data_IF_905899623759
#
_entry.id   IF_905899623759
#
_cell.length_a   1.000
_cell.length_b   1.000
_cell.length_c   1.000
_cell.angle_alpha   90.00
_cell.angle_beta   90.00
_cell.angle_gamma   90.00
#
_symmetry.space_group_name_H-M   'P 1'
#
loop_
_entity.id
_entity.type
_entity.pdbx_description
1 polymer ?
#
# COMPACT_ATOMS: atom_id res chain seq x y z
N UNK A 1 27.71 4.48 10.96
CA UNK A 1 28.62 2.94 11.50
C UNK A 1 29.86 2.69 9.80
N UNK A 2 30.91 2.22 9.96
CA UNK A 2 31.68 1.85 8.84
C UNK A 2 31.19 0.44 8.84
N UNK A 3 30.92 -0.12 7.34
CA UNK A 3 30.50 -1.56 7.26
C UNK A 3 32.05 -1.80 6.90
N UNK A 4 32.94 -2.94 7.83
CA UNK A 4 34.39 -3.18 7.46
C UNK A 4 33.63 -4.31 6.44
N UNK A 5 34.65 -3.81 5.01
CA UNK A 5 34.36 -5.01 4.31
C UNK A 5 34.83 -6.34 5.16
N UNK A 6 34.18 -7.43 5.41
CA UNK A 6 34.23 -8.94 5.33
C UNK A 6 34.84 -9.23 3.66
N UNK A 7 36.14 -10.10 3.44
CA UNK A 7 36.85 -10.11 2.79
C UNK A 7 35.73 -11.48 1.63
N UNK A 8 35.41 -11.45 0.20
CA UNK A 8 35.47 -12.26 -0.91
C UNK A 8 34.45 -13.51 -0.04
N UNK A 9 34.51 -13.63 1.60
CA UNK A 9 33.60 -14.64 1.67
C UNK A 9 31.99 -14.47 1.36
N UNK A 10 31.85 -15.68 1.26
CA UNK A 10 29.69 -15.45 1.18
C UNK A 10 29.62 -16.47 2.03
N UNK A 11 28.51 -15.92 2.37
CA UNK A 11 27.73 -16.43 3.55
C UNK A 11 26.34 -18.11 2.76
N UNK A 12 26.34 -18.67 3.97
CA UNK A 12 25.65 -20.02 3.44
C UNK A 12 24.09 -19.61 3.62
N UNK A 13 23.95 -18.50 4.77
CA UNK A 13 22.36 -18.06 5.59
C UNK A 13 23.14 -16.80 6.23
N UNK A 14 22.45 -15.56 5.92
CA UNK A 14 22.27 -14.45 6.30
C UNK A 14 20.94 -14.29 6.95
N UNK A 15 21.07 -13.79 8.57
CA UNK A 15 20.05 -13.66 9.21
C UNK A 15 19.91 -12.66 10.13
N UNK A 16 18.83 -11.07 9.52
CA UNK A 16 19.20 -10.11 10.21
C UNK A 16 17.41 -9.12 10.73
N UNK A 17 17.39 -8.38 11.64
CA UNK A 17 16.86 -7.76 11.68
C UNK A 17 17.48 -5.98 11.56
N UNK A 18 17.15 -5.15 10.27
CA UNK A 18 18.31 -3.88 9.74
C UNK A 18 17.88 -3.00 11.15
N UNK A 19 18.53 -1.97 10.85
CA UNK A 19 17.94 -0.67 11.06
C UNK A 19 17.14 -0.33 10.15
N UNK A 20 15.61 0.36 10.41
CA UNK A 20 14.66 0.89 9.11
C UNK A 20 15.50 2.08 8.53
N UNK A 21 15.61 3.17 9.62
CA UNK A 21 16.05 4.62 9.42
C UNK A 21 17.49 4.69 10.17
N UNK A 22 18.18 5.70 9.40
CA UNK A 22 19.51 6.17 9.99
C UNK A 22 19.18 7.10 11.06
N UNK A 23 20.13 6.66 12.12
CA UNK A 23 19.94 7.14 13.87
C UNK A 23 18.54 6.45 14.38
N UNK A 24 18.04 5.50 13.78
CA UNK A 24 16.61 4.53 14.59
C UNK A 24 15.58 5.46 14.44
N UNK A 25 15.12 6.48 14.06
CA UNK A 25 14.13 7.24 13.98
C UNK A 25 13.84 7.61 12.08
N UNK A 26 12.12 7.73 11.97
CA UNK A 26 11.69 8.07 10.90
C UNK A 26 11.55 9.86 10.65
N UNK A 27 13.00 10.51 10.25
CA UNK A 27 12.71 11.52 9.73
C UNK A 27 11.12 12.41 8.98
N UNK A 28 10.84 13.67 8.92
CA UNK A 28 9.78 14.52 8.72
C UNK A 28 9.90 13.84 6.96
N UNK A 29 9.35 14.11 6.50
CA UNK A 29 8.98 13.86 4.66
C UNK A 29 9.63 15.24 4.29
N UNK A 30 10.16 15.91 5.19
CA UNK A 30 10.18 17.29 4.06
C UNK A 30 11.52 18.02 4.50
N UNK A 31 12.01 17.18 5.63
CA UNK A 31 13.72 17.36 5.96
C UNK A 31 14.84 17.11 5.21
N UNK A 32 15.53 18.10 4.82
CA UNK A 32 16.59 18.21 4.13
C UNK A 32 17.84 17.36 4.86
N UNK A 33 17.22 17.34 5.77
CA UNK A 33 18.70 16.68 6.94
C UNK A 33 19.10 15.00 6.25
N UNK A 34 19.96 14.81 6.84
CA UNK A 34 20.16 13.15 6.24
C UNK A 34 19.49 12.08 6.99
N UNK A 35 19.26 12.67 8.89
CA UNK A 35 18.59 11.89 9.46
C UNK A 35 17.28 11.61 9.89
N UNK A 36 17.26 10.48 10.01
CA UNK A 36 15.72 9.33 9.76
C UNK A 36 15.87 9.05 8.34
N UNK A 37 16.30 9.17 7.46
CA UNK A 37 16.80 8.51 6.12
C UNK A 37 16.35 6.77 6.23
N UNK A 38 15.58 6.40 5.40
CA UNK A 38 15.50 5.01 4.71
C UNK A 38 17.18 4.35 4.46
N UNK A 39 17.27 3.12 5.35
CA UNK A 39 18.43 2.52 5.08
C UNK A 39 18.75 1.00 4.90
N UNK A 40 17.86 0.59 5.13
CA UNK A 40 17.41 -1.14 4.98
C UNK A 40 17.33 -1.53 3.74
N UNK A 41 16.97 -0.68 2.72
CA UNK A 41 16.81 -1.29 1.46
C UNK A 41 18.81 -1.32 1.03
N UNK A 42 19.57 -0.73 1.26
CA UNK A 42 20.81 -0.83 1.02
C UNK A 42 21.73 -1.86 1.85
N UNK A 43 21.11 -2.16 2.76
CA UNK A 43 21.72 -3.08 4.01
C UNK A 43 21.16 -4.58 3.26
N UNK A 44 19.92 -4.97 2.78
CA UNK A 44 19.35 -5.87 2.30
C UNK A 44 20.01 -5.94 0.84
N UNK A 45 20.10 -5.30 0.17
CA UNK A 45 20.99 -5.11 -0.99
C UNK A 45 22.48 -5.62 -0.91
N UNK A 46 23.27 -5.00 0.49
CA UNK A 46 24.30 -5.75 0.48
C UNK A 46 24.77 -7.12 1.25
N UNK A 47 23.44 -7.33 2.18
CA UNK A 47 23.57 -8.57 2.74
C UNK A 47 23.30 -9.90 1.42
N UNK A 48 22.24 -9.32 0.29
CA UNK A 48 22.36 -10.39 -0.77
C UNK A 48 23.36 -10.37 -1.98
N UNK A 49 24.31 -9.50 -1.91
CA UNK A 49 25.95 -9.50 -2.41
C UNK A 49 26.51 -10.54 -1.61
N UNK A 50 26.59 -10.47 -0.71
CA UNK A 50 27.21 -11.42 0.16
C UNK A 50 26.86 -12.97 0.70
N UNK A 51 25.48 -13.11 -0.14
CA UNK A 51 24.85 -14.75 0.29
C UNK A 51 25.58 -15.53 -0.89
N UNK A 52 25.97 -16.17 -0.83
CA UNK A 52 26.34 -17.31 -1.98
C UNK A 52 24.82 -17.71 -2.91
N UNK A 53 25.38 -18.02 -4.07
CA UNK A 53 24.23 -19.29 -4.41
C UNK A 53 23.48 -20.32 -3.61
N UNK A 54 22.28 -20.21 -3.98
CA UNK A 54 21.16 -21.43 -2.99
C UNK A 54 21.69 -20.98 -1.56
N UNK A 55 22.14 -19.95 -0.67
CA UNK A 55 22.34 -19.13 -0.14
C UNK A 55 20.55 -18.61 0.60
N UNK A 56 20.40 -18.76 1.71
CA UNK A 56 19.44 -18.01 2.47
C UNK A 56 19.21 -17.00 2.91
N UNK A 57 18.69 -15.91 2.82
CA UNK A 57 18.46 -14.56 3.58
C UNK A 57 17.02 -14.31 4.16
N UNK A 58 17.11 -14.51 5.50
CA UNK A 58 16.23 -14.48 6.42
C UNK A 58 15.88 -13.09 7.31
N UNK A 59 14.94 -12.50 7.33
CA UNK A 59 15.17 -10.97 7.42
C UNK A 59 13.75 -10.54 8.12
N UNK A 60 13.65 -9.14 9.08
CA UNK A 60 12.69 -8.83 9.80
C UNK A 60 12.63 -7.30 8.58
N UNK A 61 11.79 -7.09 7.84
CA UNK A 61 11.47 -6.07 7.00
C UNK A 61 10.15 -5.29 7.06
N UNK A 62 10.18 -3.69 7.14
CA UNK A 62 8.98 -2.96 6.52
C UNK A 62 8.31 -3.67 5.33
N UNK A 63 6.70 -3.87 5.17
CA UNK A 63 6.12 -4.08 4.48
C UNK A 63 5.69 -3.92 3.46
N UNK A 64 6.76 -2.42 3.00
CA UNK A 64 6.71 -1.63 1.89
C UNK A 64 7.07 -2.40 0.28
N UNK A 65 7.98 -3.82 0.74
CA UNK A 65 8.75 -3.64 -0.72
C UNK A 65 7.28 -4.65 -1.10
N UNK A 66 6.60 -5.39 -0.38
CA UNK A 66 5.54 -6.00 -1.02
C UNK A 66 4.28 -5.77 -2.12
N UNK A 67 4.91 -4.75 -2.59
CA UNK A 67 4.50 -4.09 -3.85
C UNK A 67 5.97 -3.57 -4.34
N UNK A 68 6.06 -3.42 -5.99
CA UNK A 68 6.44 -2.80 -6.39
C UNK A 68 7.28 -1.65 -6.10
N UNK A 69 8.77 -1.29 -5.89
CA UNK A 69 9.20 -0.24 -5.07
C UNK A 69 10.15 0.21 -5.68
N UNK A 70 10.74 1.80 -5.37
CA UNK A 70 11.94 2.44 -5.92
C UNK A 70 13.16 1.70 -5.83
N UNK A 71 13.13 0.87 -4.86
CA UNK A 71 14.77 0.20 -4.32
C UNK A 71 15.00 -1.29 -4.81
N UNK A 72 13.73 -1.61 -5.66
CA UNK A 72 13.71 -3.22 -6.19
C UNK A 72 14.17 -3.99 -5.40
N UNK A 73 13.08 -4.19 -3.79
CA UNK A 73 13.33 -5.09 -3.62
C UNK A 73 12.63 -6.05 -3.67
N UNK A 74 11.41 -5.47 -4.33
CA UNK A 74 10.21 -6.30 -4.61
C UNK A 74 10.71 -7.19 -5.19
N UNK A 75 11.40 -6.54 -6.93
CA UNK A 75 11.93 -7.10 -7.73
C UNK A 75 12.73 -8.58 -7.44
N UNK A 76 13.34 -8.29 -6.44
CA UNK A 76 15.30 -8.89 -5.82
C UNK A 76 14.48 -10.33 -5.29
N UNK A 77 13.23 -10.17 -4.67
CA UNK A 77 13.06 -11.19 -4.23
C UNK A 77 11.87 -11.93 -4.61
N UNK A 78 10.73 -11.29 -5.86
CA UNK A 78 10.31 -12.33 -6.45
C UNK A 78 10.60 -12.91 -7.68
N UNK A 79 12.18 -12.66 -8.09
CA UNK A 79 12.62 -13.03 -9.19
C UNK A 79 13.41 -14.67 -8.56
N UNK A 80 13.14 -14.60 -6.56
CA UNK A 80 13.98 -15.68 -6.33
C UNK A 80 13.01 -16.15 -5.24
N UNK A 81 13.49 -17.40 -5.00
CA UNK A 81 12.52 -18.46 -4.17
C UNK A 81 12.15 -17.86 -2.99
N UNK A 82 10.88 -17.32 -2.65
CA UNK A 82 10.08 -16.54 -1.30
C UNK A 82 10.12 -18.07 -0.57
N UNK A 83 10.40 -18.42 0.38
CA UNK A 83 10.25 -19.99 1.02
C UNK A 83 9.31 -19.30 2.08
N UNK A 84 9.31 -18.42 2.22
CA UNK A 84 8.09 -18.10 4.07
C UNK A 84 7.74 -16.25 3.96
N UNK A 85 6.65 -16.25 4.05
CA UNK A 85 5.96 -15.00 4.22
C UNK A 85 5.37 -14.89 5.23
N UNK A 86 5.31 -14.16 6.90
CA UNK A 86 4.77 -13.58 7.52
C UNK A 86 4.52 -12.23 7.91
N UNK A 87 3.30 -11.61 7.35
CA UNK A 87 3.37 -10.49 7.66
C UNK A 87 2.44 -9.71 8.81
N UNK A 88 3.14 -8.87 10.00
CA UNK A 88 2.54 -8.27 11.08
C UNK A 88 1.75 -7.13 10.80
N UNK A 89 0.39 -6.90 11.14
CA UNK A 89 -0.12 -5.33 11.04
C UNK A 89 0.46 -4.56 11.85
N UNK A 90 0.17 -2.92 12.02
CA UNK A 90 0.64 -2.16 12.64
C UNK A 90 0.51 -2.25 14.33
N UNK A 91 -0.30 -3.10 14.52
CA UNK A 91 -0.63 -3.57 15.20
C UNK A 91 0.24 -3.99 16.10
N UNK A 92 0.48 -5.48 15.67
CA UNK A 92 1.01 -6.74 15.67
C UNK A 92 2.55 -6.12 15.93
N UNK A 93 2.81 -5.29 14.83
CA UNK A 93 4.62 -4.73 14.98
C UNK A 93 4.55 -4.15 16.44
N UNK A 94 3.03 -2.74 16.23
CA UNK A 94 4.16 -2.45 17.51
C UNK A 94 4.14 -3.21 18.66
N UNK A 95 3.40 -3.99 19.20
CA UNK A 95 3.43 -5.38 20.47
C UNK A 95 4.84 -5.74 20.71
N UNK A 96 5.02 -6.32 18.92
CA UNK A 96 6.17 -7.12 18.83
C UNK A 96 7.56 -5.86 18.73
N UNK A 97 7.90 -5.03 18.95
CA UNK A 97 8.91 -3.96 19.09
C UNK A 97 8.66 -2.90 20.21
N UNK A 98 8.05 -3.30 21.32
CA UNK A 98 7.94 -2.23 22.68
C UNK A 98 6.86 -1.22 22.61
N UNK A 99 6.12 -1.10 21.25
CA UNK A 99 5.31 -0.41 21.01
C UNK A 99 6.43 1.21 20.43
N UNK A 100 7.30 0.81 20.00
CA UNK A 100 8.19 1.42 19.13
C UNK A 100 7.92 1.63 16.90
N UNK A 101 7.64 0.35 17.11
CA UNK A 101 7.29 0.22 15.35
C UNK A 101 5.79 0.83 15.16
N UNK A 102 6.22 1.99 14.52
CA UNK A 102 4.85 2.48 13.74
C UNK A 102 4.39 2.09 12.42
N UNK A 103 5.38 1.40 11.92
CA UNK A 103 5.18 0.65 10.64
C UNK A 103 4.47 -0.69 10.44
N UNK A 104 3.99 -1.63 9.53
CA UNK A 104 3.78 -2.73 9.23
C UNK A 104 5.29 -3.65 8.91
N UNK A 105 5.41 -4.79 9.52
CA UNK A 105 6.59 -5.31 9.29
C UNK A 105 6.41 -6.52 9.15
N UNK A 106 6.96 -7.72 8.26
CA UNK A 106 6.95 -8.62 8.06
C UNK A 106 8.35 -9.59 8.76
N UNK A 107 8.09 -10.62 8.32
CA UNK A 107 8.97 -12.00 8.87
C UNK A 107 9.25 -12.55 6.82
N UNK A 108 10.24 -12.55 6.69
CA UNK A 108 11.03 -13.14 5.21
C UNK A 108 11.95 -14.02 5.02
N UNK A 109 11.82 -15.07 4.19
CA UNK A 109 12.85 -16.22 3.87
C UNK A 109 12.46 -16.37 2.50
N UNK A 110 13.97 -16.00 1.84
CA UNK A 110 14.10 -15.92 0.53
C UNK A 110 15.20 -16.68 0.40
N UNK A 111 15.25 -17.86 -0.58
CA UNK A 111 16.68 -18.47 -1.14
C UNK A 111 16.73 -17.78 -2.53
N UNK A 112 18.25 -17.28 -2.56
CA UNK A 112 19.12 -17.15 -3.62
C UNK A 112 19.05 -17.87 -4.63
N UNK A 113 18.00 -18.42 -5.11
CA UNK A 113 17.60 -19.25 -6.38
C UNK A 113 16.77 -18.71 -6.95
N UNK A 114 16.67 -18.40 -8.43
CA UNK A 114 15.69 -18.18 -9.49
C UNK A 114 14.43 -19.05 -8.97
N UNK A 115 13.35 -18.19 -8.89
CA UNK A 115 11.84 -18.45 -9.19
C UNK A 115 11.57 -19.38 -10.14
N UNK A 116 11.34 -20.43 -9.64
CA UNK A 116 10.83 -21.61 -10.64
C UNK A 116 9.25 -21.89 -10.65
N UNK A 117 9.03 -21.82 -9.27
CA UNK A 117 7.66 -22.00 -8.74
C UNK A 117 6.88 -20.40 -8.61
N UNK A 118 5.99 -20.01 -8.82
CA UNK A 118 5.23 -19.10 -8.63
C UNK A 118 4.82 -18.58 -6.44
N UNK A 119 4.18 -19.99 -6.28
CA UNK A 119 3.70 -20.07 -4.95
C UNK A 119 4.75 -19.96 -4.28
N UNK A 120 4.27 -18.99 -3.26
CA UNK A 120 4.95 -18.91 -2.23
C UNK A 120 4.09 -19.09 -0.87
N UNK A 121 5.09 -19.38 0.42
CA UNK A 121 4.38 -19.82 1.65
C UNK A 121 3.93 -18.74 2.42
N UNK A 122 2.09 -18.33 2.55
CA UNK A 122 2.22 -16.59 3.26
C UNK A 122 1.36 -17.26 4.57
N UNK A 123 1.54 -16.40 5.55
CA UNK A 123 0.49 -16.86 6.88
C UNK A 123 -0.44 -15.83 6.66
N UNK A 124 -1.76 -15.88 6.43
CA UNK A 124 -2.68 -15.64 6.41
C UNK A 124 -3.67 -15.24 7.92
N UNK A 125 -3.09 -14.06 7.94
CA UNK A 125 -3.77 -13.25 9.46
C UNK A 125 -5.76 -14.05 9.85
N UNK A 126 -6.17 -13.90 9.20
CA UNK A 126 -7.58 -13.94 9.28
C UNK A 126 -8.01 -15.25 9.11
N UNK A 127 -7.32 -16.50 8.67
CA UNK A 127 -7.43 -17.89 9.24
C UNK A 127 -6.85 -18.39 9.86
N UNK A 128 -5.56 -17.61 10.55
CA UNK A 128 -4.30 -18.42 11.28
C UNK A 128 -3.46 -19.31 10.79
N UNK A 129 -3.59 -19.21 9.55
CA UNK A 129 -3.10 -20.74 8.71
C UNK A 129 -1.96 -20.11 7.79
N UNK A 130 -0.94 -20.96 7.29
CA UNK A 130 -0.59 -21.15 6.22
C UNK A 130 -0.99 -21.66 4.89
N UNK A 131 -0.82 -20.36 3.78
CA UNK A 131 -1.55 -21.13 2.34
C UNK A 131 -0.66 -20.43 1.45
N UNK A 132 -0.55 -21.60 0.58
CA UNK A 132 0.00 -21.55 -0.60
C UNK A 132 -0.76 -19.96 -1.69
N UNK A 133 0.14 -19.48 -1.71
CA UNK A 133 -0.30 -17.93 -2.51
C UNK A 133 0.51 -17.61 -3.61
N UNK A 134 -0.04 -17.99 -5.01
CA UNK A 134 0.76 -17.82 -6.22
C UNK A 134 0.99 -16.29 -6.74
N UNK A 135 2.19 -15.84 -6.63
CA UNK A 135 2.55 -14.35 -7.28
C UNK A 135 2.27 -14.28 -8.52
N UNK A 136 1.77 -13.40 -8.94
CA UNK A 136 1.36 -12.62 -10.40
C UNK A 136 2.60 -11.65 -10.76
N UNK A 137 3.39 -11.24 -11.51
CA UNK A 137 4.84 -10.45 -11.36
C UNK A 137 3.87 -8.83 -11.52
N UNK A 138 4.43 -7.92 -10.99
CA UNK A 138 4.04 -6.32 -10.95
C UNK A 138 2.53 -6.51 -9.93
N UNK A 139 2.44 -7.43 -9.17
CA UNK A 139 0.76 -7.49 -8.04
C UNK A 139 1.68 -6.99 -6.92
N UNK A 140 1.17 -6.54 -6.20
CA UNK A 140 1.10 -6.14 -4.43
C UNK A 140 1.16 -7.50 -3.97
N UNK A 141 2.17 -8.00 -2.94
CA UNK A 141 1.64 -9.40 -2.53
C UNK A 141 0.76 -8.76 -1.00
N UNK A 142 -0.29 -9.41 -1.05
CA UNK A 142 -1.46 -9.29 0.23
C UNK A 142 -0.67 -9.05 1.62
N UNK A 143 -0.84 -8.00 2.72
CA UNK A 143 -0.64 -8.77 3.92
C UNK A 143 -1.80 -9.45 4.82
N UNK A 144 -3.22 -9.77 4.26
CA UNK A 144 -3.82 -10.82 4.88
C UNK A 144 -5.09 -11.32 4.36
N UNK A 145 -5.78 -11.90 4.31
CA UNK A 145 -6.86 -12.56 3.36
C UNK A 145 -6.42 -13.38 2.02
N UNK A 146 -5.11 -14.03 2.26
CA UNK A 146 -4.68 -14.20 1.10
C UNK A 146 -5.31 -15.15 0.13
N UNK A 147 -5.80 -16.46 1.56
CA UNK A 147 -6.50 -16.99 0.74
C UNK A 147 -7.68 -16.90 -0.09
N UNK A 148 -8.96 -15.87 0.39
CA UNK A 148 -9.58 -15.02 -0.32
C UNK A 148 -9.31 -14.72 -2.02
N UNK A 149 -8.34 -13.82 -1.78
CA UNK A 149 -7.82 -12.65 -3.07
C UNK A 149 -7.05 -14.08 -4.08
N UNK A 150 -6.64 -15.18 -3.79
CA UNK A 150 -5.88 -16.44 -4.46
C UNK A 150 -7.79 -16.41 -4.82
N UNK A 151 -8.62 -16.79 -4.49
CA UNK A 151 -10.01 -17.48 -5.27
C UNK A 151 -10.92 -16.32 -5.42
N UNK A 152 -10.08 -15.04 -5.65
CA UNK A 152 -11.14 -14.03 -5.96
C UNK A 152 -11.39 -14.23 -7.49
N UNK A 153 -12.08 -13.93 -8.50
CA UNK A 153 -12.48 -13.60 -9.74
C UNK A 153 -12.91 -12.50 -10.04
N UNK A 154 -12.36 -11.55 -10.62
CA UNK A 154 -13.06 -10.18 -10.82
C UNK A 154 -14.17 -10.35 -12.21
N UNK A 155 -15.24 -9.88 -11.82
CA UNK A 155 -15.96 -9.66 -13.01
C UNK A 155 -16.32 -8.61 -13.51
N UNK A 156 -15.42 -7.26 -13.32
CA UNK A 156 -16.16 -5.83 -13.78
C UNK A 156 -14.54 -5.25 -14.30
N UNK A 157 -14.19 -4.62 -15.24
CA UNK A 157 -13.06 -3.74 -15.45
C UNK A 157 -13.46 -2.98 -14.58
N UNK A 158 -12.36 -2.24 -14.24
CA UNK A 158 -12.27 -0.78 -13.19
C UNK A 158 -11.52 -0.26 -13.12
N UNK A 159 -10.89 1.23 -13.44
CA UNK A 159 -9.52 2.03 -13.97
C UNK A 159 -9.80 3.07 -12.67
N UNK A 160 -9.52 2.65 -11.55
CA UNK A 160 -9.23 4.21 -10.67
C UNK A 160 -8.06 4.85 -10.94
N UNK A 161 -8.40 6.22 -11.17
CA UNK A 161 -7.89 7.57 -10.93
C UNK A 161 -6.94 8.25 -10.03
N UNK A 162 -5.81 7.73 -9.99
CA UNK A 162 -5.22 8.13 -8.76
C UNK A 162 -5.21 10.09 -8.56
N UNK A 163 -5.84 10.78 -7.71
CA UNK A 163 -5.69 12.32 -7.59
C UNK A 163 -5.05 12.59 -6.19
N UNK A 164 -4.14 13.30 -6.75
CA UNK A 164 -2.68 13.68 -5.52
C UNK A 164 -3.35 15.04 -4.84
N UNK A 165 -2.45 15.44 -4.08
CA UNK A 165 -2.91 16.12 -3.12
C UNK A 165 -3.22 17.44 -3.92
N UNK A 166 -4.50 18.33 -3.58
CA UNK A 166 -4.56 19.50 -4.49
C UNK A 166 -4.54 20.58 -3.33
N UNK A 167 -3.52 21.62 -3.68
CA UNK A 167 -2.97 22.44 -2.80
C UNK A 167 -4.44 24.11 -2.92
N UNK A 168 -4.44 24.62 -1.70
CA UNK A 168 -5.20 25.58 -1.88
C UNK A 168 -4.91 26.84 -3.02
N UNK A 169 -5.37 27.10 -3.93
CA UNK A 169 -5.28 28.13 -4.85
C UNK A 169 -6.84 28.67 -4.63
N UNK A 170 -7.32 28.48 -4.10
CA UNK A 170 -8.93 29.08 -3.93
C UNK A 170 -9.27 29.22 -3.00
N UNK A 171 -9.81 30.33 -2.49
CA UNK A 171 -10.25 31.22 -1.84
C UNK A 171 -11.45 29.83 -1.36
N UNK A 172 -11.60 29.45 -0.03
CA UNK A 172 -12.33 28.75 0.18
C UNK A 172 -12.69 28.50 2.11
N UNK A 173 -13.44 28.32 2.09
CA UNK A 173 -14.54 28.45 3.11
C UNK A 173 -14.78 27.00 3.81
N UNK A 174 -14.15 26.36 4.75
CA UNK A 174 -14.38 25.18 5.64
C UNK A 174 -15.99 24.76 6.04
N UNK A 175 -16.10 23.45 5.31
CA UNK A 175 -17.60 23.34 5.26
C UNK A 175 -17.55 22.14 6.24
N UNK A 176 -18.85 21.53 7.38
CA UNK A 176 -18.30 20.08 7.64
C UNK A 176 -18.56 19.20 6.74
N UNK A 177 -20.02 19.48 5.62
CA UNK A 177 -20.96 18.69 5.01
C UNK A 177 -21.32 19.59 3.88
N UNK A 178 -20.11 19.54 2.63
CA UNK A 178 -20.40 20.62 1.71
C UNK A 178 -21.82 19.70 1.11
N UNK A 179 -22.50 20.63 0.85
CA UNK A 179 -24.08 20.61 0.38
C UNK A 179 -23.90 20.84 -1.44
N UNK A 180 -24.94 20.34 -2.25
CA UNK A 180 -25.46 20.81 -3.29
C UNK A 180 -25.78 22.18 -3.81
N UNK A 181 -26.53 22.79 -2.52
CA UNK A 181 -26.38 24.33 -2.88
C UNK A 181 -25.44 25.40 -2.10
N UNK A 182 -24.16 24.86 -2.00
CA UNK A 182 -23.29 25.53 -1.60
C UNK A 182 -23.00 26.14 -3.36
N UNK A 183 -21.70 27.23 -3.33
CA UNK A 183 -21.75 28.13 -4.57
C UNK A 183 -21.21 26.98 -5.47
N UNK A 184 -20.01 26.21 -4.80
CA UNK A 184 -18.96 25.01 -5.47
C UNK A 184 -18.41 24.54 -4.08
N UNK A 185 -19.29 23.39 -4.05
CA UNK A 185 -19.20 22.09 -3.19
C UNK A 185 -17.89 21.58 -3.75
N UNK A 186 -16.57 21.19 -2.57
CA UNK A 186 -15.56 20.93 -2.59
C UNK A 186 -15.13 19.68 -1.50
N UNK A 187 -14.82 18.19 -1.61
CA UNK A 187 -14.73 17.34 -1.34
C UNK A 187 -13.11 17.40 -1.46
N UNK A 188 -12.76 17.47 0.15
CA UNK A 188 -11.38 17.07 1.00
C UNK A 188 -11.48 15.71 1.35
N UNK A 189 -12.27 15.26 2.31
CA UNK A 189 -11.89 14.06 3.05
C UNK A 189 -13.36 13.54 3.15
N UNK A 190 -13.65 12.02 2.93
CA UNK A 190 -14.60 12.09 3.85
C UNK A 190 -14.37 10.26 4.58
N UNK A 191 -15.13 9.88 5.77
CA UNK A 191 -14.78 8.78 6.64
C UNK A 191 -16.42 8.17 7.10
N UNK A 192 -16.59 8.43 7.68
CA UNK A 192 -18.42 8.31 8.27
C UNK A 192 -19.09 9.37 7.35
N UNK A 193 -18.57 10.91 7.62
CA UNK A 193 -19.27 11.77 7.16
C UNK A 193 -18.46 12.58 6.18
N UNK A 194 -18.92 13.25 4.87
CA UNK A 194 -18.02 13.83 4.08
C UNK A 194 -17.44 15.17 4.57
N UNK A 195 -16.06 15.57 4.99
CA UNK A 195 -15.58 17.02 5.30
C UNK A 195 -15.26 17.74 3.79
N UNK A 196 -15.31 18.92 3.80
CA UNK A 196 -15.46 19.69 2.38
C UNK A 196 -15.03 21.09 3.01
N UNK A 197 -15.36 21.90 1.75
CA UNK A 197 -15.39 23.38 1.35
C UNK A 197 -16.34 23.80 0.50
N UNK A 198 -16.96 25.32 0.97
CA UNK A 198 -17.37 26.02 -0.11
C UNK A 198 -16.40 26.60 -0.41
N UNK A 199 -16.29 27.07 -2.47
CA UNK A 199 -15.69 27.50 -2.62
C UNK A 199 -16.44 28.84 -4.01
N UNK A 200 -15.66 29.72 -3.67
CA UNK A 200 -16.26 30.64 -5.22
C UNK A 200 -15.98 30.08 -6.80
N UNK A 201 -15.44 29.51 -6.60
CA UNK A 201 -14.57 29.12 -8.14
C UNK A 201 -14.84 27.27 -8.51
N UNK A 202 -15.24 26.54 -9.64
CA UNK A 202 -15.24 25.41 -9.59
C UNK A 202 -13.92 24.49 -9.05
N UNK A 203 -14.46 23.80 -8.40
CA UNK A 203 -12.96 22.61 -8.01
C UNK A 203 -12.76 21.65 -9.36
N UNK A 204 -11.72 20.89 -9.36
CA UNK A 204 -10.85 20.04 -10.18
C UNK A 204 -12.36 19.03 -10.16
N UNK A 205 -12.97 18.35 -11.25
CA UNK A 205 -13.37 17.60 -11.73
C UNK A 205 -15.28 17.73 -11.31
N UNK A 206 -15.38 19.00 -11.45
CA UNK A 206 -16.56 19.40 -10.77
C UNK A 206 -17.48 19.32 -12.37
N UNK A 207 -18.80 18.95 -12.40
CA UNK A 207 -19.95 18.95 -13.38
C UNK A 207 -19.36 17.38 -14.30
N UNK A 208 -18.50 16.53 -13.34
CA UNK A 208 -18.55 15.25 -13.93
C UNK A 208 -18.95 14.21 -12.66
N UNK A 209 -19.97 13.53 -13.18
CA UNK A 209 -20.30 12.27 -12.59
C UNK A 209 -19.24 11.61 -11.97
N UNK A 210 -18.97 10.58 -10.89
CA UNK A 210 -17.74 10.13 -10.26
C UNK A 210 -17.82 9.32 -9.12
N UNK A 211 -17.44 8.46 -8.47
CA UNK A 211 -17.28 7.62 -7.63
C UNK A 211 -15.92 7.99 -6.77
N UNK A 212 -15.94 8.80 -5.79
CA UNK A 212 -15.08 9.09 -4.82
C UNK A 212 -14.61 8.17 -3.81
N UNK A 213 -13.05 7.80 -3.75
CA UNK A 213 -12.96 6.86 -2.75
C UNK A 213 -11.30 7.75 -1.74
N UNK A 214 -11.74 7.49 -0.55
CA UNK A 214 -10.34 7.98 0.56
C UNK A 214 -9.15 7.42 -0.01
N UNK A 215 -7.98 7.91 -0.01
CA UNK A 215 -6.85 7.16 -0.30
C UNK A 215 -6.37 6.85 1.23
N UNK A 216 -7.13 7.09 2.11
CA UNK A 216 -6.35 6.97 3.27
C UNK A 216 -7.20 6.43 4.31
N UNK A 217 -8.39 6.47 4.24
CA UNK A 217 -9.35 5.43 5.28
C UNK A 217 -9.94 4.56 4.65
N UNK A 218 -10.41 3.79 5.67
CA UNK A 218 -10.99 2.74 4.88
C UNK A 218 -12.37 2.70 3.66
N UNK A 219 -12.59 2.42 2.54
CA UNK A 219 -13.01 3.22 2.08
C UNK A 219 -14.24 3.42 1.83
N UNK A 220 -15.37 4.32 2.77
CA UNK A 220 -16.32 4.72 2.28
C UNK A 220 -16.45 5.36 1.05
N UNK A 221 -17.19 4.42 0.27
CA UNK A 221 -17.76 5.24 -1.25
C UNK A 221 -18.76 6.41 -1.69
N UNK A 222 -18.23 7.22 -2.29
CA UNK A 222 -19.10 8.02 -2.35
C UNK A 222 -19.52 8.28 -3.75
N UNK A 223 -20.61 8.26 -3.89
CA UNK A 223 -21.20 8.34 -5.35
C UNK A 223 -21.30 9.65 -5.69
N UNK A 224 -21.26 10.72 -6.33
CA UNK A 224 -21.47 12.29 -7.15
C UNK A 224 -22.39 11.80 -8.50
N UNK A 225 -23.48 11.69 -8.55
CA UNK A 225 -24.08 11.20 -9.69
C UNK A 225 -24.13 12.24 -10.76
N UNK A 226 -24.46 13.48 -10.32
CA UNK A 226 -24.69 15.08 -10.89
C UNK A 226 -23.13 15.63 -11.19
N UNK A 227 -22.51 14.60 -10.94
CA UNK A 227 -20.76 15.83 -10.81
C UNK A 227 -20.57 16.98 -9.73
N UNK A 228 -21.63 17.07 -8.59
CA UNK A 228 -21.96 18.26 -8.10
C UNK A 228 -20.75 18.91 -7.37
N UNK A 229 -19.90 18.01 -7.20
CA UNK A 229 -18.93 18.29 -5.92
C UNK A 229 -17.40 18.44 -7.12
N UNK A 230 -16.95 19.51 -6.83
CA UNK A 230 -15.37 19.56 -6.94
C UNK A 230 -14.51 18.72 -5.80
N UNK A 231 -12.77 18.77 -6.21
CA UNK A 231 -12.10 18.17 -5.29
C UNK A 231 -11.13 18.78 -4.96
N UNK A 232 -10.39 18.78 -3.15
CA UNK A 232 -10.01 19.79 -3.17
C UNK A 232 -9.15 18.37 -2.00
N UNK A 233 -7.96 19.27 -1.44
CA UNK A 233 -7.29 18.72 -0.44
C UNK A 233 -6.34 17.05 -0.49
N UNK A 234 -6.18 16.22 0.42
CA UNK A 234 -6.09 15.01 0.49
C UNK A 234 -5.96 14.34 -1.01
N UNK A 235 -5.16 13.05 -1.02
CA UNK A 235 -5.00 12.24 -1.91
C UNK A 235 -6.31 11.57 -1.84
N UNK A 236 -6.76 10.76 -2.78
CA UNK A 236 -8.42 10.04 -3.72
C UNK A 236 -7.94 9.38 -4.72
N UNK A 237 -8.56 8.41 -4.83
CA UNK A 237 -9.10 7.72 -5.96
C UNK A 237 -10.45 8.08 -6.31
N UNK A 238 -10.43 8.00 -7.85
CA UNK A 238 -12.10 8.22 -8.75
C UNK A 238 -12.38 7.60 -9.79
N UNK A 239 -13.21 7.00 -9.37
CA UNK A 239 -13.85 6.59 -11.12
C UNK A 239 -14.87 7.42 -11.94
N UNK A 240 -14.54 7.39 -13.16
CA UNK A 240 -15.47 8.49 -13.82
C UNK A 240 -15.30 7.19 -15.50
N UNK A 241 -16.44 7.67 -16.24
CA UNK A 241 -17.13 6.71 -17.02
C UNK A 241 -18.23 6.27 -17.22
N UNK A 242 -19.16 5.70 -18.42
CA UNK A 242 -19.87 4.44 -18.07
C UNK A 242 -20.40 3.94 -16.40
N UNK A 243 -21.54 2.91 -16.61
CA UNK A 243 -22.10 2.42 -15.55
C UNK A 243 -21.25 2.43 -14.22
N UNK A 244 -21.77 3.74 -13.75
CA UNK A 244 -20.75 4.34 -12.71
C UNK A 244 -21.80 3.70 -11.29
N UNK A 245 -22.91 3.30 -11.46
CA UNK A 245 -23.79 2.65 -10.95
C UNK A 245 -23.32 1.10 -10.31
N UNK A 246 -23.03 0.14 -11.68
CA UNK A 246 -22.53 -0.82 -11.17
C UNK A 246 -21.35 -0.85 -10.52
N UNK A 247 -20.29 -0.11 -11.04
CA UNK A 247 -19.26 0.08 -10.58
C UNK A 247 -19.46 0.57 -9.01
N UNK A 248 -19.36 1.10 -8.41
CA UNK A 248 -20.47 1.40 -7.08
C UNK A 248 -20.66 0.32 -6.15
N UNK A 249 -21.71 -0.44 -6.77
CA UNK A 249 -22.41 -1.50 -6.26
C UNK A 249 -21.09 -3.02 -6.61
N UNK A 250 -20.28 -3.04 -7.23
CA UNK A 250 -19.73 -3.89 -7.44
C UNK A 250 -17.85 -3.22 -6.40
N UNK A 251 -17.75 -2.04 -6.18
CA UNK A 251 -16.43 -1.72 -5.30
C UNK A 251 -17.05 -2.14 -3.75
N UNK A 252 -18.44 -2.04 -3.36
CA UNK A 252 -19.06 -2.21 -2.31
C UNK A 252 -19.69 -3.30 -2.22
N UNK A 253 -18.96 -4.35 -2.61
CA UNK A 253 -19.21 -5.53 -2.52
C UNK A 253 -18.29 -6.26 -1.15
N UNK A 254 -18.94 -6.57 -0.05
CA UNK A 254 -18.34 -7.31 1.02
C UNK A 254 -16.86 -8.34 0.40
N UNK A 255 -16.47 -8.76 0.25
CA UNK A 255 -15.58 -9.46 -0.41
C UNK A 255 -14.34 -8.15 -1.52
N UNK A 256 -14.64 -7.52 -2.40
CA UNK A 256 -14.09 -6.66 -2.98
C UNK A 256 -13.54 -5.57 -1.51
N UNK A 257 -14.38 -5.07 -0.54
CA UNK A 257 -13.83 -4.25 0.21
C UNK A 257 -12.73 -4.96 1.21
N UNK A 258 -13.21 -5.80 1.55
CA UNK A 258 -11.47 -6.71 2.39
C UNK A 258 -10.49 -6.92 1.27
N UNK A 259 -10.81 -7.25 0.16
CA UNK A 259 -9.32 -7.52 -0.68
C UNK A 259 -8.65 -6.26 -0.72
N UNK A 260 -9.55 -4.89 -0.83
CA UNK A 260 -8.89 -3.75 -0.50
C UNK A 260 -8.35 -3.44 0.43
N UNK A 261 -8.74 -3.89 1.79
CA UNK A 261 -8.11 -3.59 3.04
C UNK A 261 -6.89 -4.78 3.29
N UNK A 262 -6.97 -5.96 2.47
CA UNK A 262 -5.75 -6.69 2.58
C UNK A 262 -4.21 -6.33 2.27
N UNK A 263 -3.70 -4.96 1.62
CA UNK A 263 -2.71 -4.63 0.52
C UNK A 263 -2.24 -2.95 1.86
N UNK A 264 -2.54 -3.24 2.80
CA UNK A 264 -2.15 -2.21 3.71
C UNK A 264 -0.43 -2.41 4.66
N UNK A 265 0.34 -2.09 3.26
CA UNK A 265 1.74 -2.03 3.28
C UNK A 265 2.04 -0.72 4.02
N UNK A 266 1.34 0.31 4.16
CA UNK A 266 1.96 1.22 5.34
C UNK A 266 0.31 1.41 5.97
N UNK A 267 0.26 2.31 7.24
CA UNK A 267 -0.36 2.19 7.88
C UNK A 267 -1.56 3.53 6.86
N UNK A 268 -2.95 2.56 6.98
CA UNK A 268 -4.40 3.70 6.21
C UNK A 268 -4.16 3.80 5.10
N UNK A 269 -3.07 3.38 4.29
CA UNK A 269 -3.13 3.61 2.93
C UNK A 269 -3.38 2.43 2.13
N UNK A 270 -4.09 2.87 1.14
CA UNK A 270 -5.19 1.93 -0.11
C UNK A 270 -3.54 2.42 -1.31
N UNK A 271 -3.12 1.11 -1.67
CA UNK A 271 -2.21 1.20 -2.72
C UNK A 271 -2.98 1.21 -4.24
N UNK A 272 -2.53 1.52 -5.35
CA UNK A 272 -3.25 1.68 -6.49
C UNK A 272 -3.10 0.31 -7.46
N UNK A 273 -1.98 -0.16 -6.61
CA UNK A 273 -1.56 -1.44 -7.48
C UNK A 273 -2.78 -3.06 -7.39
N UNK A 274 -3.49 -2.67 -6.04
CA UNK A 274 -4.14 -3.99 -5.34
C UNK A 274 -5.49 -3.62 -6.53
N UNK A 275 -6.26 -2.91 -7.53
CA UNK A 275 -7.01 -2.57 -8.28
C UNK A 275 -6.77 -3.96 -9.58
N UNK A 276 -5.43 -3.71 -9.80
CA UNK A 276 -5.12 -5.31 -10.35
C UNK A 276 -5.95 -6.21 -10.28
N UNK A 277 -5.93 -6.64 -8.93
CA UNK A 277 -7.11 -7.56 -8.29
C UNK A 277 -8.23 -7.79 -8.46
N UNK A 278 -8.71 -6.28 -8.79
CA UNK A 278 -10.42 -6.31 -9.09
C UNK A 278 -11.01 -6.05 -10.08
N UNK A 279 -9.66 -6.01 -11.20
CA UNK A 279 -10.27 -5.71 -12.63
C UNK A 279 -10.11 -6.60 -13.48
N UNK A 280 -10.94 -7.33 -14.27
CA UNK A 280 -10.71 -8.38 -15.78
C UNK A 280 -9.56 -7.23 -16.56
#
# INVERSE_FOLDING_TARGET
MSIKRIGNVLCAIIIGNPPFYQDGFKGPPCAKSRKGKTIWPQIVKRCWEHLAPDGILAMVLPCIWLKPDKERIYNLFTEHQILYLRVYTCVESNKLFNYKAQTPCCYVIVKKTKATNPNIKIYDQTIQKFVSFTLKPGYCIPTQNANLIQGFVPTMKINPIKIAFIKKELETQLIREPKAKDKYPLITTYKDTIYGYESIEPGKYQGIPKIIMAHKTFPILFMDKEGTYGLYGRDKYIFIGKNLSDQYDYLSQPDVQKIIKSFTVRMNFIEKDIFKYLSI
#
